data_IF_245366399786
#
_entry.id   IF_245366399786
#
_cell.length_a   1.000
_cell.length_b   1.000
_cell.length_c   1.000
_cell.angle_alpha   90.00
_cell.angle_beta   90.00
_cell.angle_gamma   90.00
#
_symmetry.space_group_name_H-M   'P 1'
#
loop_
_entity.id
_entity.type
_entity.pdbx_description
1 polymer ?
#
# COMPACT_ATOMS: atom_id res chain seq x y z
N UNK A 1 2.27 4.10 18.66
CA UNK A 1 3.62 4.52 17.70
C UNK A 1 2.22 6.06 16.90
N UNK A 2 3.99 6.90 16.47
CA UNK A 2 3.23 8.15 15.81
C UNK A 2 3.66 7.54 14.09
N UNK A 3 2.43 7.96 13.60
CA UNK A 3 2.58 7.72 12.48
C UNK A 3 3.59 9.03 11.41
N UNK A 4 3.92 8.55 10.03
CA UNK A 4 5.13 9.12 9.76
C UNK A 4 4.21 10.16 8.81
N UNK A 5 4.92 11.47 8.75
CA UNK A 5 4.20 12.49 8.24
C UNK A 5 3.89 12.33 6.88
N UNK A 6 4.21 11.86 5.75
CA UNK A 6 3.76 11.45 4.80
C UNK A 6 2.38 10.80 4.62
N UNK A 7 2.43 9.54 5.75
CA UNK A 7 0.78 9.02 5.60
C UNK A 7 0.01 9.60 6.08
N UNK A 8 -0.06 10.25 7.39
CA UNK A 8 -0.93 11.97 7.86
C UNK A 8 -1.08 12.72 6.45
N UNK A 9 -0.62 12.82 5.94
CA UNK A 9 -0.75 14.04 4.83
C UNK A 9 -1.55 12.99 3.47
N UNK A 10 -1.43 11.84 3.03
CA UNK A 10 -1.71 11.44 2.00
C UNK A 10 -3.58 10.49 2.85
N UNK A 11 -3.50 10.32 4.25
CA UNK A 11 -4.70 9.93 4.47
C UNK A 11 -5.47 10.97 4.45
N UNK A 12 -5.07 11.74 4.64
CA UNK A 12 -6.46 13.05 4.66
C UNK A 12 -6.50 13.12 3.05
N UNK A 13 -6.06 13.69 2.08
CA UNK A 13 -6.19 13.80 0.55
C UNK A 13 -7.90 12.59 0.26
N UNK A 14 -8.68 13.49 -0.29
CA UNK A 14 -9.21 12.70 -0.68
C UNK A 14 -9.33 12.16 -2.19
N UNK A 15 -10.40 11.12 -2.70
CA UNK A 15 -9.97 11.00 -4.24
C UNK A 15 -10.60 12.14 -5.01
N UNK A 16 -11.35 13.06 -4.51
CA UNK A 16 -11.45 14.78 -5.07
C UNK A 16 -12.30 15.41 -4.23
N UNK A 17 -11.85 16.78 -4.57
CA UNK A 17 -11.92 17.55 -3.55
C UNK A 17 -10.78 18.30 -2.82
N UNK A 18 -10.86 18.77 -1.26
CA UNK A 18 -9.53 19.42 -0.31
C UNK A 18 -9.82 18.97 0.82
N UNK A 19 -8.37 18.79 1.61
CA UNK A 19 -8.85 18.33 2.68
C UNK A 19 -7.91 20.23 3.82
N UNK A 20 -8.86 20.07 4.55
CA UNK A 20 -8.48 21.19 5.31
C UNK A 20 -7.05 21.30 6.53
N UNK A 21 -6.24 21.89 7.15
CA UNK A 21 -5.12 22.23 7.01
C UNK A 21 -4.88 22.20 9.04
N UNK A 22 -6.34 22.80 9.21
CA UNK A 22 -6.29 22.97 10.63
C UNK A 22 -6.48 21.79 11.04
N UNK A 23 -7.65 20.66 10.74
CA UNK A 23 -7.87 19.39 11.45
C UNK A 23 -6.58 18.22 11.03
N UNK A 24 -6.05 18.63 9.92
CA UNK A 24 -4.96 17.93 9.58
C UNK A 24 -3.49 17.95 10.92
N UNK A 25 -3.73 19.25 11.25
CA UNK A 25 -2.48 19.65 11.80
C UNK A 25 -2.74 19.23 13.56
N UNK A 26 -4.39 19.35 13.87
CA UNK A 26 -4.78 18.92 15.15
C UNK A 26 -4.66 17.35 14.97
N UNK A 27 -4.72 16.94 14.33
CA UNK A 27 -4.91 15.39 14.06
C UNK A 27 -3.83 15.06 14.27
N UNK A 28 -2.74 15.53 13.53
CA UNK A 28 -1.72 15.26 13.56
C UNK A 28 -0.46 15.52 14.61
N UNK A 29 -0.84 16.75 15.71
CA UNK A 29 -0.48 17.05 17.21
C UNK A 29 -1.56 15.37 17.84
N UNK A 30 -2.44 15.16 17.99
CA UNK A 30 -3.11 14.16 18.30
C UNK A 30 -2.08 12.76 18.66
N UNK A 31 -1.62 12.83 16.87
CA UNK A 31 -0.88 11.28 16.94
C UNK A 31 0.18 11.61 17.66
N UNK A 32 0.57 12.27 17.88
CA UNK A 32 2.34 12.59 18.77
C UNK A 32 2.97 13.19 17.41
N UNK A 33 2.83 13.60 16.23
CA UNK A 33 3.54 14.43 15.34
C UNK A 33 3.81 16.03 15.15
N UNK A 34 4.54 16.84 15.46
CA UNK A 34 4.57 18.02 15.77
C UNK A 34 4.00 18.62 14.19
N UNK A 35 3.63 20.06 14.08
CA UNK A 35 3.83 20.92 13.10
C UNK A 35 4.96 20.60 11.87
N UNK A 36 6.29 20.57 12.20
CA UNK A 36 7.02 21.00 11.55
C UNK A 36 7.19 20.05 10.38
N UNK A 37 7.41 18.70 10.95
CA UNK A 37 7.39 17.66 9.69
C UNK A 37 6.30 17.28 8.87
N UNK A 38 5.17 17.73 9.28
CA UNK A 38 4.14 17.93 8.27
C UNK A 38 4.11 18.37 7.13
N UNK A 39 4.69 19.65 7.71
CA UNK A 39 4.82 21.29 7.25
C UNK A 39 5.93 20.91 5.59
N UNK A 40 7.11 20.60 6.31
CA UNK A 40 8.03 19.63 5.11
C UNK A 40 7.43 18.93 4.14
N UNK A 41 6.51 17.78 4.84
CA UNK A 41 5.90 17.05 3.68
C UNK A 41 5.70 17.80 2.52
N UNK A 42 4.54 18.09 3.15
CA UNK A 42 3.05 19.07 2.41
C UNK A 42 3.87 20.11 1.20
N UNK A 43 4.92 20.80 1.35
CA UNK A 43 6.28 21.34 0.80
C UNK A 43 6.98 20.46 -0.10
N UNK A 44 7.26 19.52 0.39
CA UNK A 44 7.90 18.37 -0.82
C UNK A 44 6.59 18.01 -1.71
N UNK A 45 5.61 17.63 -1.51
CA UNK A 45 4.45 17.00 -2.27
C UNK A 45 4.19 17.94 -3.23
N UNK A 46 3.90 19.44 -3.02
CA UNK A 46 3.61 20.70 -3.66
C UNK A 46 4.86 20.76 -4.72
N UNK A 47 6.06 20.55 -4.39
CA UNK A 47 7.11 20.87 -4.93
C UNK A 47 7.40 19.60 -6.06
N UNK A 48 6.93 18.50 -5.94
CA UNK A 48 6.67 17.19 -6.71
C UNK A 48 5.68 17.42 -7.16
N UNK A 49 4.97 18.64 -7.36
CA UNK A 49 3.43 18.28 -8.51
C UNK A 49 2.35 17.55 -7.87
N UNK A 50 2.47 16.62 -6.52
CA UNK A 50 1.38 15.88 -6.42
C UNK A 50 0.43 16.25 -5.78
N UNK A 51 0.65 17.36 -4.85
CA UNK A 51 -0.64 18.62 -4.47
C UNK A 51 -0.70 19.34 -4.94
N UNK A 52 -1.52 20.70 -4.43
CA UNK A 52 -2.06 21.68 -4.98
C UNK A 52 -2.37 21.81 -3.26
N UNK A 53 -2.14 23.41 -2.61
CA UNK A 53 -2.21 24.24 -1.62
C UNK A 53 -2.83 25.58 -1.89
N UNK A 54 -4.25 25.91 -1.22
CA UNK A 54 -4.87 26.92 -1.34
C UNK A 54 -5.07 27.93 0.04
N UNK A 55 -4.75 28.86 0.15
CA UNK A 55 -4.79 29.80 1.05
C UNK A 55 -3.00 29.84 1.89
N UNK A 56 -2.84 29.99 3.26
CA UNK A 56 -1.97 29.93 3.96
C UNK A 56 -2.29 29.41 5.41
N UNK A 57 -1.34 28.82 5.87
CA UNK A 57 -1.03 28.18 7.35
C UNK A 57 -2.05 27.52 7.72
N UNK A 58 -3.08 26.97 9.02
CA UNK A 58 -3.97 26.51 9.75
C UNK A 58 -5.24 26.49 8.72
N UNK A 59 -5.04 27.98 8.19
CA UNK A 59 -7.07 28.35 7.61
C UNK A 59 -6.60 27.88 6.06
N UNK A 60 -5.13 27.07 5.71
CA UNK A 60 -5.54 26.70 3.92
C UNK A 60 -6.25 25.21 4.05
N UNK A 61 -6.21 24.46 2.70
CA UNK A 61 -6.22 23.37 2.03
C UNK A 61 -5.40 23.00 1.01
N UNK A 62 -5.31 21.65 1.01
CA UNK A 62 -4.61 20.84 0.53
C UNK A 62 -5.57 20.16 -0.54
N UNK A 63 -5.24 19.49 -2.42
CA UNK A 63 -5.89 18.72 -2.84
C UNK A 63 -4.75 18.03 -3.63
N UNK A 64 -5.32 16.79 -4.10
CA UNK A 64 -4.75 16.74 -5.15
C UNK A 64 -4.36 16.46 -6.56
N UNK A 65 -3.12 16.82 -7.05
CA UNK A 65 -3.32 16.77 -8.92
C UNK A 65 -3.67 15.62 -9.47
N UNK A 66 -3.84 16.00 -10.45
CA UNK A 66 -4.10 14.60 -11.46
C UNK A 66 -3.09 13.92 -11.61
N UNK A 67 -1.73 14.30 -11.27
CA UNK A 67 -0.18 13.76 -11.43
C UNK A 67 -0.37 12.59 -9.35
N UNK A 68 -0.59 13.78 -8.90
CA UNK A 68 -0.78 13.19 -7.21
C UNK A 68 -1.94 11.95 -7.06
N UNK A 69 -3.31 11.88 -7.91
CA UNK A 69 -4.22 11.21 -7.64
C UNK A 69 -4.04 10.08 -8.51
N UNK A 70 -3.25 9.86 -9.75
CA UNK A 70 -2.55 8.73 -10.38
C UNK A 70 -1.49 8.00 -9.62
N UNK A 71 -1.07 8.58 -8.71
CA UNK A 71 -0.14 8.38 -8.17
C UNK A 71 -0.18 7.66 -6.59
N UNK A 72 -0.73 8.23 -5.70
CA UNK A 72 -1.72 7.74 -4.83
C UNK A 72 -2.72 6.57 -5.11
N UNK A 73 -3.20 6.64 -6.19
CA UNK A 73 -4.27 5.49 -6.74
C UNK A 73 -3.12 4.63 -7.45
N UNK A 74 -2.03 4.51 -7.03
CA UNK A 74 -1.43 3.08 -7.56
C UNK A 74 -0.96 2.92 -6.57
N UNK A 75 -0.25 3.53 -5.73
CA UNK A 75 0.11 2.99 -4.13
C UNK A 75 -0.72 2.56 -3.44
N UNK A 76 -2.41 2.77 -3.76
CA UNK A 76 -3.68 2.38 -3.27
C UNK A 76 -4.07 0.31 -3.61
N UNK A 77 -3.35 0.15 -4.93
CA UNK A 77 -3.59 -0.94 -5.48
C UNK A 77 -3.23 -2.02 -4.94
N UNK A 78 -2.53 -1.97 -4.04
CA UNK A 78 -1.91 -3.23 -2.97
C UNK A 78 -3.24 -3.29 -2.30
N UNK A 79 -3.47 -1.87 -1.85
CA UNK A 79 -4.27 -2.22 -0.71
C UNK A 79 -5.94 -2.67 -1.39
N UNK A 80 -6.33 -2.76 -2.45
CA UNK A 80 -7.66 -2.91 -3.10
C UNK A 80 -7.68 -4.40 -3.54
N UNK A 81 -6.41 -5.32 -3.91
CA UNK A 81 -5.46 -6.29 -4.25
C UNK A 81 -6.01 -7.14 -2.59
N UNK A 82 -5.24 -6.84 -1.68
CA UNK A 82 -5.23 -7.07 -0.16
C UNK A 82 -6.58 -7.86 -0.02
N UNK A 83 -7.63 -6.53 0.21
CA UNK A 83 -8.88 -6.30 0.55
C UNK A 83 -9.72 -7.52 -0.31
N UNK A 84 -9.59 -7.38 -1.87
CA UNK A 84 -9.91 -8.62 -3.12
C UNK A 84 -9.98 -9.75 -2.37
N UNK A 85 -8.68 -10.19 -2.23
CA UNK A 85 -8.02 -11.60 -1.41
C UNK A 85 -8.72 -11.62 -0.38
N UNK A 86 -8.82 -10.78 0.86
CA UNK A 86 -9.58 -11.15 1.32
C UNK A 86 -11.12 -11.76 1.67
N UNK A 87 -11.44 -11.15 0.78
CA UNK A 87 -13.32 -10.84 0.30
C UNK A 87 -13.29 -12.07 -0.56
N UNK A 88 -12.31 -13.08 -1.18
CA UNK A 88 -12.85 -13.66 -1.62
C UNK A 88 -13.39 -13.18 -3.07
N UNK A 89 -13.28 -12.17 -3.51
CA UNK A 89 -13.28 -11.55 -4.91
C UNK A 89 -12.47 -11.01 -6.26
N UNK A 90 -11.04 -11.30 -5.13
CA UNK A 90 -9.61 -11.59 -6.25
C UNK A 90 -9.42 -13.16 -5.92
N UNK A 91 -9.41 -13.69 -6.94
CA UNK A 91 -8.96 -15.37 -6.78
C UNK A 91 -7.50 -15.59 -7.62
N UNK A 92 -6.53 -16.15 -7.12
CA UNK A 92 -5.67 -17.19 -7.99
C UNK A 92 -6.41 -17.80 -8.95
N UNK A 93 -5.97 -17.13 -10.26
CA UNK A 93 -6.24 -17.89 -11.70
C UNK A 93 -5.61 -19.30 -11.93
N UNK A 94 -4.65 -19.37 -11.42
CA UNK A 94 -4.08 -21.07 -11.50
C UNK A 94 -2.78 -20.86 -12.29
N UNK A 95 -2.39 -19.34 -12.41
CA UNK A 95 -1.16 -19.01 -13.51
C UNK A 95 -0.22 -18.41 -12.72
N UNK A 96 0.89 -18.48 -13.50
CA UNK A 96 1.98 -17.59 -13.31
C UNK A 96 2.09 -16.45 -13.85
N UNK A 97 2.62 -15.32 -13.35
CA UNK A 97 2.87 -14.57 -14.55
C UNK A 97 4.59 -14.64 -14.33
N UNK A 98 5.16 -14.75 -15.53
CA UNK A 98 6.67 -14.84 -16.07
C UNK A 98 6.75 -13.67 -16.56
N UNK A 99 8.11 -12.25 -16.28
CA UNK A 99 8.37 -11.39 -16.92
C UNK A 99 9.80 -11.89 -17.59
N UNK A 100 10.31 -11.39 -18.39
CA UNK A 100 11.96 -11.47 -18.89
C UNK A 100 11.88 -9.80 -19.22
N UNK A 101 12.93 -9.50 -18.63
CA UNK A 101 13.61 -8.14 -18.78
C UNK A 101 14.57 -8.09 -19.86
N UNK A 102 14.02 -7.33 -21.09
CA UNK A 102 14.90 -7.67 -22.36
C UNK A 102 15.37 -5.84 -22.36
N UNK A 103 16.51 -5.61 -21.74
CA UNK A 103 17.08 -4.36 -21.86
C UNK A 103 18.32 -4.31 -22.34
N UNK A 104 18.71 -3.82 -23.33
CA UNK A 104 19.91 -3.62 -24.05
C UNK A 104 21.11 -3.15 -23.03
N UNK A 105 22.64 -3.95 -22.96
CA UNK A 105 23.44 -3.66 -22.38
C UNK A 105 24.33 -1.85 -22.18
N UNK A 106 23.51 -1.46 -23.23
CA UNK A 106 23.82 0.30 -22.77
C UNK A 106 22.99 0.76 -22.03
N UNK A 107 21.61 0.62 -21.74
CA UNK A 107 20.90 0.91 -20.80
C UNK A 107 20.54 0.38 -19.84
N UNK A 108 21.82 0.40 -18.59
CA UNK A 108 22.05 -0.49 -17.40
C UNK A 108 20.72 0.36 -16.49
N UNK A 109 20.66 1.70 -16.62
CA UNK A 109 19.81 2.46 -15.70
C UNK A 109 18.28 2.26 -16.00
N UNK A 110 17.77 1.59 -17.22
CA UNK A 110 16.98 1.50 -17.05
C UNK A 110 16.32 0.14 -16.82
N UNK A 111 17.11 -0.92 -16.77
CA UNK A 111 16.87 -1.77 -16.83
C UNK A 111 17.04 -2.27 -14.97
N UNK A 112 18.01 -1.79 -14.24
CA UNK A 112 17.98 -1.73 -12.93
C UNK A 112 16.41 -1.15 -12.24
N UNK A 113 16.00 0.30 -13.12
CA UNK A 113 14.93 1.12 -12.19
C UNK A 113 13.95 -0.80 -12.28
N UNK A 114 14.07 -0.96 -13.98
CA UNK A 114 12.83 -2.36 -13.93
C UNK A 114 12.82 -3.03 -13.09
N UNK A 115 14.02 -3.75 -13.02
CA UNK A 115 14.45 -4.49 -11.70
C UNK A 115 13.53 -4.41 -10.43
N UNK A 116 13.86 -2.79 -9.96
CA UNK A 116 13.62 -2.75 -8.49
C UNK A 116 11.97 -2.83 -8.44
N UNK A 117 10.85 -1.77 -9.82
CA UNK A 117 9.90 -1.70 -9.76
C UNK A 117 9.47 -3.25 -9.70
N UNK A 118 9.78 -3.79 -10.61
CA UNK A 118 9.09 -5.43 -10.34
C UNK A 118 9.21 -6.09 -9.27
N UNK A 119 10.15 -5.94 -7.91
CA UNK A 119 10.36 -6.13 -6.86
C UNK A 119 9.47 -5.38 -6.05
N UNK A 120 9.81 -4.50 -6.16
CA UNK A 120 8.17 -3.24 -5.51
C UNK A 120 6.94 -3.53 -5.40
N UNK A 121 7.29 -4.23 -7.11
CA UNK A 121 5.72 -4.84 -7.27
C UNK A 121 5.21 -6.59 -6.81
N UNK A 122 6.26 -6.72 -6.30
CA UNK A 122 6.00 -8.18 -5.72
C UNK A 122 6.18 -9.44 -5.96
N UNK A 123 6.86 -8.96 -7.66
CA UNK A 123 7.88 -9.72 -8.37
C UNK A 123 9.09 -10.43 -7.53
N UNK A 124 9.24 -12.07 -7.67
CA UNK A 124 9.87 -12.84 -7.73
C UNK A 124 11.48 -13.22 -8.91
N UNK A 125 12.28 -12.56 -8.64
CA UNK A 125 13.49 -12.99 -9.36
C UNK A 125 13.90 -14.60 -9.07
N UNK A 126 13.92 -15.22 -10.49
CA UNK A 126 13.80 -16.67 -10.27
C UNK A 126 15.11 -17.46 -11.28
N UNK A 127 15.31 -15.80 -12.25
CA UNK A 127 17.03 -15.92 -12.81
C UNK A 127 17.33 -14.96 -13.37
N UNK A 128 18.70 -14.78 -13.95
CA UNK A 128 18.89 -13.39 -14.54
C UNK A 128 18.34 -12.73 -15.32
N UNK A 129 17.36 -11.68 -15.31
CA UNK A 129 16.36 -11.12 -15.87
C UNK A 129 14.90 -11.95 -15.84
N UNK A 130 14.52 -12.72 -15.37
CA UNK A 130 13.44 -13.63 -15.30
C UNK A 130 12.79 -13.43 -13.60
N UNK A 131 11.48 -12.41 -13.79
CA UNK A 131 10.66 -12.51 -12.65
C UNK A 131 9.54 -13.50 -12.57
N UNK A 132 9.62 -13.44 -11.94
CA UNK A 132 7.45 -14.31 -11.22
C UNK A 132 6.62 -13.79 -10.52
N UNK A 133 5.55 -13.82 -10.81
CA UNK A 133 4.51 -13.38 -9.71
C UNK A 133 3.31 -14.64 -10.26
N UNK A 134 2.36 -14.22 -9.20
CA UNK A 134 1.53 -15.04 -8.96
C UNK A 134 0.33 -13.76 -9.62
N UNK A 135 0.38 -12.66 -9.56
CA UNK A 135 0.06 -11.60 -10.28
C UNK A 135 0.00 -11.40 -11.29
N UNK A 136 -1.05 -10.63 -12.46
CA UNK A 136 -0.55 -10.06 -13.77
C UNK A 136 0.06 -8.53 -13.65
N UNK A 137 1.08 -8.23 -13.39
CA UNK A 137 1.88 -6.88 -13.26
C UNK A 137 1.81 -6.24 -14.37
N UNK A 138 1.55 -6.54 -15.57
CA UNK A 138 1.75 -5.83 -16.82
C UNK A 138 0.98 -5.01 -16.64
N UNK A 139 -0.30 -4.29 -16.39
CA UNK A 139 -1.06 -3.15 -16.11
C UNK A 139 -0.51 -2.25 -15.06
N UNK A 140 0.38 -2.38 -14.07
CA UNK A 140 0.99 -1.95 -13.30
C UNK A 140 2.15 -1.16 -13.51
N UNK A 141 3.00 -2.27 -14.99
CA UNK A 141 4.11 -1.52 -15.40
C UNK A 141 4.14 -0.21 -16.15
N UNK A 142 4.51 1.41 -16.19
CA UNK A 142 4.06 2.02 -17.02
C UNK A 142 4.39 1.81 -18.46
N UNK A 143 3.84 2.46 -19.46
CA UNK A 143 3.41 2.42 -20.73
C UNK A 143 5.58 2.43 -21.02
N UNK A 144 6.12 3.08 -20.87
CA UNK A 144 7.70 3.44 -20.88
C UNK A 144 8.57 1.97 -20.77
N UNK A 145 7.89 1.23 -19.50
CA UNK A 145 8.59 -0.26 -19.81
C UNK A 145 8.24 -1.57 -20.34
N UNK A 146 6.68 -1.54 -21.21
CA UNK A 146 6.38 -2.31 -21.71
C UNK A 146 7.18 -2.76 -23.03
N UNK A 147 8.09 -2.13 -23.56
CA UNK A 147 8.90 -2.81 -24.98
C UNK A 147 9.99 -3.19 -24.38
N UNK A 148 10.42 -3.34 -22.98
CA UNK A 148 11.87 -3.68 -22.26
C UNK A 148 11.35 -5.22 -22.04
N UNK A 149 10.38 -5.69 -22.18
CA UNK A 149 9.27 -6.98 -21.32
C UNK A 149 9.13 -8.05 -22.11
N UNK A 150 9.33 -9.09 -22.06
CA UNK A 150 9.06 -10.50 -22.60
C UNK A 150 7.91 -10.68 -21.54
N UNK A 151 6.26 -11.24 -21.91
CA UNK A 151 5.58 -11.97 -21.01
C UNK A 151 5.22 -13.01 -21.27
N UNK A 152 5.14 -14.33 -20.29
CA UNK A 152 4.55 -15.27 -20.60
C UNK A 152 3.85 -15.68 -19.69
N UNK A 153 2.38 -16.77 -19.07
CA UNK A 153 1.64 -17.28 -18.21
C UNK A 153 1.66 -18.27 -18.57
N UNK A 154 2.21 -19.15 -17.51
CA UNK A 154 2.36 -20.71 -16.72
C UNK A 154 1.52 -21.01 -15.97
N UNK A 155 1.01 -22.24 -16.40
CA UNK A 155 0.06 -23.06 -15.20
C UNK A 155 0.75 -23.91 -14.45
N UNK A 156 2.11 -24.71 -15.02
CA UNK A 156 2.80 -25.49 -14.71
C UNK A 156 4.32 -24.72 -14.51
N UNK A 157 5.21 -24.79 -13.41
CA UNK A 157 6.36 -24.20 -13.53
C UNK A 157 7.01 -25.49 -12.62
N UNK A 158 8.58 -25.57 -13.03
CA UNK A 158 9.45 -25.94 -12.72
C UNK A 158 10.59 -25.18 -12.10
N UNK A 159 10.88 -24.71 -10.89
CA UNK A 159 11.80 -23.48 -9.76
C UNK A 159 12.76 -24.88 -9.08
N UNK A 160 13.92 -25.26 -9.89
CA UNK A 160 14.91 -26.27 -9.39
C UNK A 160 14.26 -27.27 -9.02
N UNK A 161 13.73 -27.99 -9.36
CA UNK A 161 12.72 -29.01 -9.24
C UNK A 161 11.39 -29.06 -8.06
N UNK A 162 11.09 -27.71 -7.48
CA UNK A 162 10.00 -27.65 -6.73
C UNK A 162 9.18 -27.34 -7.82
N UNK A 163 8.17 -28.00 -8.22
CA UNK A 163 6.70 -28.12 -8.84
C UNK A 163 5.43 -27.44 -8.33
N UNK A 164 5.10 -27.61 -6.57
CA UNK A 164 4.30 -27.55 -5.99
C UNK A 164 4.06 -26.07 -6.18
N UNK A 165 2.75 -25.71 -5.92
CA UNK A 165 2.80 -23.91 -6.24
C UNK A 165 2.93 -23.47 -4.92
N UNK A 166 2.06 -24.21 -3.70
CA UNK A 166 2.22 -23.26 -2.37
C UNK A 166 4.25 -23.85 -1.94
N UNK A 167 4.72 -24.63 -2.60
CA UNK A 167 5.98 -24.62 -2.10
C UNK A 167 6.73 -23.80 -2.74
N UNK A 168 6.49 -23.60 -4.00
CA UNK A 168 6.93 -22.94 -5.14
C UNK A 168 6.83 -21.09 -3.92
N UNK A 169 5.57 -20.70 -3.87
CA UNK A 169 5.27 -19.41 -2.84
C UNK A 169 6.29 -19.21 -1.65
N UNK A 170 6.55 -20.42 -0.87
CA UNK A 170 7.54 -20.19 0.03
C UNK A 170 8.63 -20.46 -0.19
N UNK A 171 9.45 -20.83 -1.37
CA UNK A 171 10.31 -20.88 -1.76
C UNK A 171 11.17 -19.31 -2.02
N UNK A 172 9.98 -18.37 -2.57
CA UNK A 172 10.02 -17.37 -3.54
C UNK A 172 9.82 -16.06 -2.63
N UNK A 173 9.17 -16.28 -1.63
CA UNK A 173 8.77 -15.50 -0.58
C UNK A 173 8.16 -15.83 0.95
N UNK A 174 9.02 -16.38 1.56
CA UNK A 174 8.71 -17.03 2.82
C UNK A 174 7.90 -16.54 3.50
N UNK A 175 6.94 -17.13 3.89
CA UNK A 175 5.58 -16.55 5.17
C UNK A 175 6.52 -15.97 6.40
N UNK A 176 7.27 -16.44 7.04
CA UNK A 176 7.21 -15.68 8.27
C UNK A 176 8.30 -14.39 8.03
N UNK A 177 8.60 -13.76 7.46
CA UNK A 177 8.67 -12.39 7.44
C UNK A 177 8.00 -11.73 7.00
N UNK A 178 7.25 -11.72 6.74
CA UNK A 178 5.68 -11.24 6.11
C UNK A 178 4.72 -11.64 7.37
N UNK A 179 4.49 -12.83 7.92
CA UNK A 179 3.60 -12.99 9.10
C UNK A 179 4.29 -12.05 10.12
N UNK A 180 5.19 -12.03 10.19
CA UNK A 180 6.23 -11.31 11.43
C UNK A 180 5.73 -9.40 11.74
N UNK A 181 5.82 -8.66 10.63
CA UNK A 181 5.57 -7.73 9.82
C UNK A 181 4.37 -7.10 9.93
N UNK A 182 3.17 -8.04 10.13
CA UNK A 182 2.16 -7.92 10.53
C UNK A 182 1.47 -7.66 12.09
N UNK A 183 2.56 -7.62 12.85
CA UNK A 183 2.52 -7.82 14.51
C UNK A 183 2.36 -6.41 14.82
N UNK A 184 2.46 -4.91 14.13
CA UNK A 184 2.45 -3.55 13.77
C UNK A 184 0.93 -3.70 13.61
N UNK A 185 0.38 -4.17 12.78
CA UNK A 185 -1.18 -3.58 12.61
C UNK A 185 -2.32 -4.47 13.83
N UNK A 186 -1.96 -5.72 14.47
CA UNK A 186 -2.24 -6.00 15.67
C UNK A 186 -2.17 -4.99 16.83
N UNK A 187 -0.93 -4.43 17.00
CA UNK A 187 -1.24 -3.73 17.93
C UNK A 187 -1.47 -2.27 17.96
N UNK A 188 -1.76 -2.08 16.78
CA UNK A 188 -2.36 -1.15 16.32
C UNK A 188 -3.97 -1.26 16.69
N UNK A 189 -4.38 -2.26 16.16
CA UNK A 189 -6.09 -2.81 16.04
C UNK A 189 -6.45 -2.90 17.84
N UNK A 190 -5.11 -3.65 18.69
CA UNK A 190 -5.41 -3.57 19.95
C UNK A 190 -5.38 -2.24 20.85
N UNK A 191 -4.74 -1.73 20.49
CA UNK A 191 -4.86 0.12 21.18
C UNK A 191 -6.18 0.73 20.38
N UNK A 192 -6.35 0.94 19.48
CA UNK A 192 -7.81 1.10 18.88
C UNK A 192 -8.75 0.60 19.40
N UNK A 193 -9.03 -0.02 20.00
CA UNK A 193 -10.30 -1.19 20.40
C UNK A 193 -10.35 -0.99 21.97
N UNK A 194 -9.15 -0.85 22.69
CA UNK A 194 -9.51 0.10 23.77
C UNK A 194 -9.39 1.86 23.92
N UNK A 195 -9.62 2.33 23.13
CA UNK A 195 -9.64 3.82 22.89
C UNK A 195 -10.74 4.30 23.54
N UNK A 196 -10.81 5.13 24.86
CA UNK A 196 -12.04 5.74 24.86
C UNK A 196 -12.24 7.17 24.20
N UNK A 197 -11.20 8.31 23.48
CA UNK A 197 -11.75 9.12 23.42
C UNK A 197 -12.48 9.41 22.70
N UNK A 198 -12.98 10.67 22.13
CA UNK A 198 -14.21 11.61 21.56
C UNK A 198 -14.33 12.10 20.98
N UNK A 199 -13.10 13.18 21.15
CA UNK A 199 -13.10 14.08 20.29
C UNK A 199 -12.44 13.84 19.14
N UNK A 200 -13.03 14.42 18.10
CA UNK A 200 -12.80 14.27 16.50
C UNK A 200 -10.90 13.87 16.20
N UNK A 201 -10.20 15.12 16.45
CA UNK A 201 -8.60 14.18 16.25
C UNK A 201 -8.49 13.72 16.90
N UNK A 202 -9.31 13.28 18.16
CA UNK A 202 -8.37 12.07 18.43
C UNK A 202 -9.05 10.81 18.12
N UNK A 203 -9.82 10.83 17.73
CA UNK A 203 -10.54 9.48 16.88
C UNK A 203 -9.88 9.39 15.58
N UNK A 204 -9.42 10.43 14.88
CA UNK A 204 -8.87 10.38 13.56
C UNK A 204 -7.58 9.87 14.07
N UNK A 205 -6.60 10.20 14.91
CA UNK A 205 -5.22 9.97 15.11
C UNK A 205 -5.13 8.21 15.87
N UNK A 206 -6.25 7.84 15.96
CA UNK A 206 -6.16 6.34 16.09
C UNK A 206 -6.46 5.53 14.60
N UNK A 207 -6.86 6.17 13.62
CA UNK A 207 -7.09 5.84 12.37
C UNK A 207 -5.99 6.23 11.73
N UNK A 208 -5.62 7.43 12.02
CA UNK A 208 -4.23 7.20 11.43
C UNK A 208 -2.70 6.35 11.66
N UNK A 209 -2.91 5.90 12.93
CA UNK A 209 -1.95 5.30 13.52
C UNK A 209 -2.34 3.52 12.58
N UNK A 210 -3.39 3.12 12.65
CA UNK A 210 -4.08 2.23 12.16
C UNK A 210 -3.73 2.09 10.33
N UNK A 211 -3.81 3.63 9.58
CA UNK A 211 -3.12 3.18 8.30
C UNK A 211 -1.65 3.12 8.37
N UNK A 212 -1.13 4.14 9.34
CA UNK A 212 0.62 3.61 9.33
C UNK A 212 1.19 2.15 9.40
N UNK A 213 0.21 1.73 10.73
CA UNK A 213 0.32 0.52 11.01
C UNK A 213 0.27 -0.20 9.43
N UNK A 214 -0.76 -0.23 8.54
CA UNK A 214 -1.34 -1.23 7.53
C UNK A 214 0.17 -0.74 6.38
N UNK A 215 0.13 -0.13 6.28
CA UNK A 215 0.88 0.74 5.17
C UNK A 215 2.35 0.05 5.37
N UNK A 216 2.61 0.12 6.31
CA UNK A 216 4.25 -0.31 6.94
C UNK A 216 4.49 -1.85 6.48
N UNK A 217 3.03 -2.86 6.93
CA UNK A 217 3.26 -4.42 6.91
C UNK A 217 2.69 -4.78 5.18
N UNK A 218 1.94 -3.78 4.89
CA UNK A 218 1.86 -4.23 2.97
C UNK A 218 2.97 -4.11 2.44
N UNK A 219 4.13 -3.04 2.81
CA UNK A 219 5.00 -2.55 1.69
C UNK A 219 5.96 -3.43 1.40
N UNK A 220 6.68 -4.77 1.97
CA UNK A 220 6.97 -5.64 2.02
C UNK A 220 6.07 -7.44 1.53
N UNK A 221 4.69 -6.91 1.82
CA UNK A 221 3.90 -7.81 1.74
C UNK A 221 3.81 -8.14 -0.22
N UNK A 222 4.21 -9.65 -0.68
CA UNK A 222 4.04 -9.31 -2.30
C UNK A 222 2.58 -9.73 -2.46
N UNK A 223 1.90 -9.94 -1.75
CA UNK A 223 0.40 -9.97 -1.49
C UNK A 223 0.49 -11.35 -1.98
N UNK A 224 0.20 -12.44 -2.02
CA UNK A 224 0.78 -13.71 -2.39
C UNK A 224 -0.78 -14.30 -2.54
N UNK A 225 -1.33 -14.96 -3.00
CA UNK A 225 -2.89 -15.48 -3.26
C UNK A 225 -2.93 -16.11 -2.20
N UNK A 226 -3.77 -15.97 -1.51
CA UNK A 226 -4.42 -16.92 -0.15
C UNK A 226 -4.56 -18.56 -0.57
N UNK A 227 -5.05 -18.82 -1.93
CA UNK A 227 -4.80 -20.35 -2.35
C UNK A 227 -2.90 -20.53 -2.48
N UNK A 228 -2.20 -19.76 -2.75
CA UNK A 228 -1.33 -20.43 -2.53
C UNK A 228 -0.79 -20.25 -0.81
N UNK A 229 -1.16 -20.17 0.06
CA UNK A 229 -0.95 -20.36 1.84
C UNK A 229 -1.72 -20.88 2.47
N UNK A 230 -1.25 -21.79 3.05
CA UNK A 230 -2.06 -22.54 4.72
C UNK A 230 -1.94 -21.38 5.43
N UNK A 231 -3.30 -21.52 6.09
CA UNK A 231 -3.17 -20.59 7.66
C UNK A 231 -2.87 -19.66 7.03
N UNK A 232 -3.09 -18.36 7.11
CA UNK A 232 -2.77 -17.03 6.59
C UNK A 232 -2.98 -16.29 7.48
N UNK A 233 -2.15 -15.47 8.63
CA UNK A 233 -2.64 -14.43 9.74
C UNK A 233 -3.20 -13.24 8.71
N UNK A 234 -1.90 -12.48 8.01
CA UNK A 234 -2.37 -11.55 7.39
C UNK A 234 -3.74 -11.16 7.27
N UNK A 235 -4.51 -12.36 6.62
CA UNK A 235 -5.82 -12.01 6.08
C UNK A 235 -6.64 -11.50 7.09
N UNK A 236 -6.41 -12.24 8.32
CA UNK A 236 -7.26 -12.19 9.37
C UNK A 236 -7.14 -11.15 10.16
N UNK A 237 -5.58 -10.61 10.07
CA UNK A 237 -5.61 -9.07 11.09
C UNK A 237 -5.51 -8.14 10.00
N UNK A 238 -5.30 -8.04 8.65
CA UNK A 238 -6.39 -6.91 7.61
C UNK A 238 -8.05 -7.29 7.81
N UNK A 239 -8.40 -8.06 8.09
CA UNK A 239 -10.07 -8.02 8.32
C UNK A 239 -10.42 -7.23 9.50
N UNK A 240 -9.31 -7.64 10.77
CA UNK A 240 -9.62 -7.14 12.27
C UNK A 240 -9.16 -5.60 12.32
N UNK A 241 -8.68 -5.09 11.46
CA UNK A 241 -7.66 -4.12 10.61
C UNK A 241 -8.91 -3.10 10.35
N UNK A 242 -10.19 -3.55 9.09
CA UNK A 242 -10.86 -3.37 9.00
C UNK A 242 -12.05 -3.09 9.57
N UNK A 243 -12.19 -4.03 10.45
CA UNK A 243 -13.65 -3.64 11.37
C UNK A 243 -13.14 -2.67 12.14
N UNK A 244 -12.44 -2.71 12.68
CA UNK A 244 -11.92 -1.84 13.94
C UNK A 244 -11.26 -0.44 12.97
N UNK A 245 -11.38 -0.20 11.63
CA UNK A 245 -11.38 1.21 10.81
C UNK A 245 -12.83 1.37 10.75
N UNK A 246 -13.88 0.59 10.32
CA UNK A 246 -14.87 0.84 10.14
C UNK A 246 -15.94 1.42 11.51
N UNK A 247 -15.37 0.68 12.97
CA UNK A 247 -16.16 1.24 13.94
C UNK A 247 -15.67 2.43 14.35
N UNK A 248 -14.25 2.73 13.85
CA UNK A 248 -13.52 4.05 14.49
C UNK A 248 -13.96 5.30 13.38
N UNK A 249 -14.42 5.05 11.91
CA UNK A 249 -15.07 6.07 11.18
C UNK A 249 -16.32 5.90 11.19
N UNK A 250 -17.43 4.95 12.15
CA UNK A 250 -18.35 5.68 12.10
C UNK A 250 -19.03 6.35 13.57
N UNK A 251 -17.79 6.52 14.41
CA UNK A 251 -18.07 7.84 15.40
C UNK A 251 -17.91 9.21 14.99
N UNK A 252 -17.48 9.28 13.47
CA UNK A 252 -17.54 10.64 13.00
C UNK A 252 -18.60 11.46 11.99
N UNK A 253 -19.09 11.78 12.34
CA UNK A 253 -20.42 12.60 11.33
C UNK A 253 -20.23 12.59 9.94
N UNK A 254 -18.57 12.36 9.37
CA UNK A 254 -18.27 11.90 7.92
C UNK A 254 -17.14 11.19 8.10
N UNK A 255 -16.78 10.54 6.86
CA UNK A 255 -15.45 9.89 6.66
C UNK A 255 -14.27 10.86 6.04
N UNK A 256 -13.47 11.08 7.42
CA UNK A 256 -12.65 12.43 6.74
C UNK A 256 -11.04 11.62 6.55
N UNK A 257 -10.97 10.70 6.92
CA UNK A 257 -9.70 10.44 5.89
C UNK A 257 -9.87 8.76 5.14
N UNK A 258 -9.34 8.84 3.82
CA UNK A 258 -9.08 7.66 2.90
C UNK A 258 -10.65 8.03 2.04
N UNK A 259 -11.24 9.08 2.48
CA UNK A 259 -12.74 9.53 1.19
C UNK A 259 -12.08 8.95 0.13
N UNK A 260 -13.39 7.99 -0.26
CA UNK A 260 -13.21 7.71 -2.35
C UNK A 260 -12.18 6.86 -2.36
N UNK A 261 -11.24 6.12 -1.27
CA UNK A 261 -10.27 5.30 -1.81
C UNK A 261 -10.33 3.74 -1.13
N UNK A 262 -11.32 3.55 0.16
CA UNK A 262 -11.65 2.79 0.62
C UNK A 262 -12.94 2.06 0.01
N UNK A 263 -13.62 2.57 -1.26
CA UNK A 263 -14.76 2.20 -1.21
C UNK A 263 -14.72 0.74 -2.35
#
# INVERSE_FOLDING_TARGET
MTPTPRTVVEAFLPTDGAAPLDLLYDTANAAGLDDQPVRLTIRRMTATGEIVQTGRGRRGAIALTDAGRARLGRDRLALRLALGQDHGQTRWDGRWHLLAVSVPESDRTVRDALRRELTEAGAAPVSTGLYLSPHDLGPLLGAAHAGHLVRAAASTLDVRGVTEPTAIAELLWPAAPIIAGYTVVERAVARARTATDSGVPAVLAHQLRLADALERAMRPDPLVPPELRADWPPSLIRRAWRETWAALAARLPEELLYRGWLA
#
